data_IF_332725253648
#
_entry.id   IF_332725253648
#
_cell.length_a   1.000
_cell.length_b   1.000
_cell.length_c   1.000
_cell.angle_alpha   90.00
_cell.angle_beta   90.00
_cell.angle_gamma   90.00
#
_symmetry.space_group_name_H-M   'P 1'
#
loop_
_entity.id
_entity.type
_entity.pdbx_description
1 polymer ?
#
# COMPACT_ATOMS: atom_id res chain seq x y z
N UNK A 1 1.34 12.72 -1.38
CA UNK A 1 1.75 12.20 -2.70
C UNK A 1 0.72 11.93 -3.66
N UNK A 2 0.47 10.45 -3.85
CA UNK A 2 -0.69 10.62 -5.11
C UNK A 2 -1.97 10.87 -4.69
N UNK A 3 -2.80 11.21 -3.45
CA UNK A 3 -3.41 11.87 -3.00
C UNK A 3 -3.80 13.00 -3.56
N UNK A 4 -2.18 14.06 -3.00
CA UNK A 4 -2.71 15.36 -3.58
C UNK A 4 -2.42 15.71 -5.38
N UNK A 5 -2.11 14.00 -6.28
CA UNK A 5 -2.18 14.63 -7.52
C UNK A 5 -3.45 14.27 -7.92
N UNK A 6 -4.05 13.67 -7.27
CA UNK A 6 -5.25 13.08 -7.64
C UNK A 6 -6.14 14.57 -7.25
N UNK A 7 -6.34 14.67 -6.04
CA UNK A 7 -7.12 15.99 -5.73
C UNK A 7 -6.42 17.30 -6.43
N UNK A 8 -5.38 17.48 -7.37
CA UNK A 8 -5.06 18.14 -8.52
C UNK A 8 -6.00 18.00 -9.72
N UNK A 9 -6.41 16.67 -9.70
CA UNK A 9 -7.10 16.57 -11.24
C UNK A 9 -6.06 15.56 -11.83
N UNK A 10 -5.14 15.24 -11.41
CA UNK A 10 -4.27 14.42 -12.49
C UNK A 10 -4.55 13.03 -11.92
N UNK A 11 -4.76 11.98 -12.98
CA UNK A 11 -4.40 10.56 -12.67
C UNK A 11 -3.41 10.11 -11.51
N UNK A 12 -3.06 9.38 -10.80
CA UNK A 12 -2.52 9.14 -9.88
C UNK A 12 -2.20 7.62 -8.96
N UNK A 13 -1.21 7.52 -8.87
CA UNK A 13 -0.80 5.63 -8.88
C UNK A 13 0.02 5.48 -7.55
N UNK A 14 -0.14 5.02 -6.66
CA UNK A 14 0.70 4.43 -5.31
C UNK A 14 1.01 3.62 -5.82
N UNK A 15 2.34 2.98 -5.24
CA UNK A 15 2.89 1.53 -4.87
C UNK A 15 3.40 1.42 -4.08
N UNK A 16 3.53 0.36 -3.29
CA UNK A 16 3.61 -0.17 -2.05
C UNK A 16 4.26 -1.50 -2.22
N UNK A 17 5.41 -1.63 -1.73
CA UNK A 17 5.77 -3.57 -1.37
C UNK A 17 4.59 -4.02 0.22
N UNK A 18 4.22 -5.22 0.19
CA UNK A 18 3.98 -5.76 0.93
C UNK A 18 4.53 -5.65 2.27
N UNK A 19 5.51 -6.70 2.18
CA UNK A 19 6.60 -6.71 3.06
C UNK A 19 7.63 -5.68 3.03
N UNK A 20 8.10 -5.40 4.46
CA UNK A 20 8.92 -4.58 4.59
C UNK A 20 10.46 -5.22 4.17
N UNK A 21 11.32 -4.49 3.60
CA UNK A 21 12.46 -4.83 3.02
C UNK A 21 12.79 -4.16 1.39
N UNK A 22 13.80 -4.25 1.04
CA UNK A 22 14.44 -4.47 -0.75
C UNK A 22 14.29 -5.32 -1.46
N UNK A 23 13.96 -6.78 -1.07
CA UNK A 23 14.24 -7.51 -1.54
C UNK A 23 13.62 -8.20 -3.12
N UNK A 24 12.89 -7.80 -3.66
CA UNK A 24 12.74 -7.49 -4.63
C UNK A 24 11.94 -6.61 -5.78
N UNK A 25 13.02 -5.67 -5.49
CA UNK A 25 12.49 -4.20 -6.30
C UNK A 25 12.42 -4.22 -7.76
N UNK A 26 13.25 -5.17 -8.14
CA UNK A 26 13.21 -5.27 -9.74
C UNK A 26 12.26 -5.60 -10.09
N UNK A 27 11.46 -7.06 -9.77
CA UNK A 27 9.99 -7.18 -9.70
C UNK A 27 9.44 -6.61 -9.23
N UNK A 28 8.73 -5.89 -8.38
CA UNK A 28 7.78 -4.58 -8.36
C UNK A 28 8.25 -3.82 -9.16
N UNK A 29 9.00 -2.71 -9.69
CA UNK A 29 9.35 -1.74 -10.73
C UNK A 29 8.65 -2.44 -11.78
N UNK A 30 9.15 -3.78 -12.57
CA UNK A 30 8.75 -4.08 -13.43
C UNK A 30 6.84 -4.26 -13.81
N UNK A 31 6.30 -4.59 -12.19
CA UNK A 31 5.00 -4.53 -12.31
C UNK A 31 4.38 -3.41 -12.07
N UNK A 32 5.10 -2.20 -11.52
CA UNK A 32 4.72 -0.89 -11.41
C UNK A 32 5.02 -0.22 -12.88
N UNK A 33 5.90 -0.48 -13.63
CA UNK A 33 6.11 -0.02 -15.31
C UNK A 33 4.70 -0.83 -15.98
N UNK A 34 4.46 -1.96 -15.88
CA UNK A 34 2.77 -2.36 -16.63
C UNK A 34 2.05 -2.22 -16.61
N UNK A 35 1.53 -1.39 -15.16
CA UNK A 35 0.72 -0.88 -14.46
C UNK A 35 0.55 0.51 -15.03
N UNK A 36 1.45 0.74 -15.15
CA UNK A 36 1.76 2.42 -15.84
C UNK A 36 1.39 2.62 -17.19
N UNK A 37 2.11 1.31 -18.33
CA UNK A 37 1.65 1.12 -19.36
C UNK A 37 0.44 1.25 -19.61
N UNK A 38 -0.33 -0.16 -19.03
CA UNK A 38 -1.73 0.12 -19.59
C UNK A 38 -2.52 0.99 -19.16
N UNK A 39 -2.29 1.59 -18.00
CA UNK A 39 -3.39 2.72 -18.26
C UNK A 39 -3.02 4.32 -18.86
N UNK A 40 -2.01 4.48 -19.21
CA UNK A 40 -1.39 5.39 -20.18
C UNK A 40 -2.76 5.09 -21.67
N UNK A 41 -1.97 3.51 -22.20
CA UNK A 41 -2.48 3.15 -23.27
C UNK A 41 -4.51 2.46 -22.93
N UNK A 42 -5.01 2.56 -21.78
CA UNK A 42 -6.14 2.52 -21.41
C UNK A 42 -6.87 3.95 -21.75
N UNK A 43 -6.45 5.57 -21.62
CA UNK A 43 -7.16 6.47 -21.75
C UNK A 43 -8.02 6.95 -20.76
N UNK A 44 -7.71 6.63 -19.42
CA UNK A 44 -8.67 7.16 -18.64
C UNK A 44 -9.20 9.14 -18.52
N UNK A 45 -10.24 8.99 -18.69
CA UNK A 45 -10.58 10.61 -19.25
C UNK A 45 -10.76 10.99 -18.02
N UNK A 46 -10.71 10.79 -17.07
CA UNK A 46 -10.94 11.55 -15.59
C UNK A 46 -9.66 10.91 -14.92
N UNK A 47 -9.96 11.75 -13.93
CA UNK A 47 -8.61 11.96 -12.67
C UNK A 47 -9.20 10.37 -12.06
N UNK A 48 -8.03 10.17 -11.40
CA UNK A 48 -8.31 8.51 -10.61
C UNK A 48 -7.48 8.35 -9.80
N UNK A 49 -7.49 7.37 -8.38
CA UNK A 49 -6.14 7.67 -7.66
C UNK A 49 -6.16 5.88 -6.76
N UNK A 50 -5.23 5.31 -8.08
CA UNK A 50 -4.86 3.88 -7.89
C UNK A 50 -4.17 3.41 -6.74
N UNK A 51 -4.53 2.49 -5.64
CA UNK A 51 -3.68 2.15 -4.48
C UNK A 51 -3.10 0.68 -5.19
N UNK A 52 -1.33 0.23 -5.42
CA UNK A 52 -1.23 -0.60 -5.73
C UNK A 52 0.05 -2.00 -4.37
N UNK A 53 -0.27 -2.73 -4.07
CA UNK A 53 0.38 -3.65 -3.14
C UNK A 53 0.93 -4.75 -4.31
N UNK A 54 2.66 -4.76 -3.58
CA UNK A 54 2.89 -5.63 -4.63
C UNK A 54 3.69 -6.83 -3.42
N UNK A 55 3.63 -7.95 -3.89
CA UNK A 55 4.68 -8.75 -3.30
C UNK A 55 5.84 -8.74 -3.02
N UNK A 56 6.03 -8.56 -1.94
CA UNK A 56 8.15 -8.95 -2.39
C UNK A 56 8.94 -10.19 -2.78
N UNK A 57 8.60 -10.35 -3.99
CA UNK A 57 8.99 -11.52 -4.36
C UNK A 57 9.39 -11.46 -6.11
N UNK A 58 10.28 -12.32 -5.87
CA UNK A 58 11.07 -12.08 -7.25
C UNK A 58 10.27 -12.60 -8.45
N UNK A 59 9.20 -13.20 -8.89
CA UNK A 59 8.16 -13.55 -9.43
C UNK A 59 7.10 -12.35 -9.27
N UNK A 60 7.34 -11.32 -8.51
CA UNK A 60 5.95 -10.76 -8.33
C UNK A 60 5.28 -10.67 -9.54
N UNK A 61 5.98 -9.97 -10.71
CA UNK A 61 5.47 -9.61 -12.09
C UNK A 61 5.06 -10.37 -13.08
N UNK A 62 5.10 -11.77 -12.41
CA UNK A 62 4.35 -12.96 -13.11
C UNK A 62 2.82 -13.35 -12.60
N UNK A 63 2.64 -12.86 -11.27
CA UNK A 63 1.42 -12.94 -10.47
C UNK A 63 0.54 -12.44 -10.69
N UNK A 64 -0.72 -13.16 -11.38
CA UNK A 64 -2.25 -12.35 -11.66
C UNK A 64 -2.31 -11.36 -10.57
N UNK A 65 -2.56 -10.53 -11.51
CA UNK A 65 -2.89 -9.13 -10.55
C UNK A 65 -4.75 -9.34 -10.39
N UNK A 66 -5.35 -8.54 -9.17
CA UNK A 66 -6.67 -8.77 -8.97
C UNK A 66 -6.99 -7.39 -8.78
N UNK A 67 -7.78 -6.94 -8.89
CA UNK A 67 -8.90 -5.34 -8.64
C UNK A 67 -9.61 -6.13 -7.23
N UNK A 68 -9.51 -5.15 -6.57
CA UNK A 68 -9.90 -5.36 -4.65
C UNK A 68 -10.45 -4.47 -4.05
N UNK A 69 -11.31 -4.29 -3.24
CA UNK A 69 -11.51 -2.94 -2.22
C UNK A 69 -10.79 -2.81 -1.34
N UNK A 70 -10.73 -1.84 -0.60
CA UNK A 70 -10.21 -1.81 1.22
C UNK A 70 -10.49 -2.44 1.75
N UNK A 71 -9.99 -3.20 2.42
CA UNK A 71 -9.79 -4.06 3.79
C UNK A 71 -9.89 -2.79 4.80
N UNK A 72 -10.14 -3.69 6.42
CA UNK A 72 -10.33 -2.65 7.18
C UNK A 72 -9.40 -3.50 8.30
N UNK A 73 -9.07 -2.57 9.27
CA UNK A 73 -8.11 -2.95 10.56
C UNK A 73 -9.06 -2.39 11.58
N UNK A 74 -8.53 -3.66 12.93
CA UNK A 74 -9.25 -2.85 13.79
C UNK A 74 -8.28 -1.81 14.32
N UNK A 75 -8.60 -1.02 15.52
CA UNK A 75 -8.27 0.25 16.06
C UNK A 75 -6.36 -0.60 16.51
N UNK A 76 -5.87 0.43 16.38
CA UNK A 76 -4.65 0.47 16.78
C UNK A 76 -4.20 -0.13 17.95
N UNK A 77 -3.43 -0.79 18.33
CA UNK A 77 -2.63 -0.84 19.89
C UNK A 77 -2.49 -0.16 20.93
N UNK A 78 -3.03 0.08 21.93
CA UNK A 78 -2.30 1.27 23.31
C UNK A 78 -1.43 2.10 22.70
N UNK A 79 -1.00 3.32 23.50
CA UNK A 79 0.12 4.13 23.36
C UNK A 79 0.91 3.29 24.56
N UNK A 80 2.48 3.32 23.68
CA UNK A 80 3.56 2.94 24.58
C UNK A 80 4.11 3.38 25.21
N UNK A 81 3.98 3.97 27.07
CA UNK A 81 4.77 4.83 27.02
C UNK A 81 6.34 3.99 27.27
N UNK A 82 7.49 5.34 26.94
CA UNK A 82 8.55 5.01 27.33
C UNK A 82 9.66 6.58 28.01
N UNK A 83 10.13 5.86 28.93
CA UNK A 83 10.82 7.10 29.75
C UNK A 83 12.28 7.45 29.06
N UNK A 84 12.69 8.94 28.25
CA UNK A 84 13.31 9.05 27.80
C UNK A 84 14.93 9.29 28.59
N UNK A 85 16.23 9.37 28.34
CA UNK A 85 17.69 9.55 29.00
C UNK A 85 17.40 10.84 30.02
N UNK A 86 16.26 11.79 29.54
CA UNK A 86 16.16 12.85 30.50
C UNK A 86 15.21 12.42 31.67
N UNK A 87 14.78 11.83 31.91
CA UNK A 87 13.61 11.21 32.75
C UNK A 87 12.04 11.79 31.95
N UNK A 88 12.22 12.24 30.71
CA UNK A 88 10.66 13.04 30.50
C UNK A 88 9.84 11.65 29.82
N UNK A 89 8.42 11.46 30.10
CA UNK A 89 7.95 10.50 28.78
C UNK A 89 7.52 10.87 27.97
N UNK A 90 7.87 9.92 27.10
CA UNK A 90 7.52 9.72 25.71
C UNK A 90 5.99 8.86 25.26
N UNK A 91 5.72 9.52 24.46
CA UNK A 91 4.40 8.56 24.06
C UNK A 91 4.30 8.01 22.30
N UNK A 92 4.26 6.40 22.44
CA UNK A 92 4.40 5.55 21.13
C UNK A 92 2.91 5.79 20.76
N UNK A 93 2.36 5.37 19.30
CA UNK A 93 1.33 5.04 19.26
C UNK A 93 1.77 3.71 18.65
N UNK A 94 0.89 3.11 18.94
CA UNK A 94 1.10 1.08 19.41
C UNK A 94 0.80 1.13 17.69
N UNK A 95 1.11 -0.42 17.29
CA UNK A 95 1.40 -1.01 15.75
C UNK A 95 -0.51 -0.75 16.00
N UNK A 96 -0.61 -1.21 14.36
CA UNK A 96 -1.65 -1.12 13.44
C UNK A 96 -2.44 -2.17 14.06
N UNK A 97 -4.14 -2.02 14.36
CA UNK A 97 -4.80 -4.06 14.83
C UNK A 97 -4.67 -4.84 13.62
N UNK A 98 -4.93 -5.79 14.16
CA UNK A 98 -5.19 -6.85 13.29
C UNK A 98 -6.38 -6.56 12.28
N UNK A 99 -6.37 -7.14 10.94
CA UNK A 99 -7.55 -7.14 10.13
C UNK A 99 -8.53 -7.63 10.44
N UNK A 100 -9.49 -6.57 10.61
CA UNK A 100 -10.77 -6.50 10.87
C UNK A 100 -11.78 -6.93 9.80
N UNK A 101 -11.30 -7.03 8.50
CA UNK A 101 -11.92 -7.25 7.37
C UNK A 101 -10.72 -7.77 6.54
N UNK A 102 -10.27 -8.62 5.89
CA UNK A 102 -9.51 -9.23 5.15
C UNK A 102 -9.93 -10.31 4.06
N UNK A 103 -11.41 -10.19 4.06
CA UNK A 103 -11.99 -11.25 3.36
C UNK A 103 -11.67 -11.05 1.73
N UNK A 104 -12.19 -12.66 0.96
CA UNK A 104 -12.31 -12.10 -0.65
C UNK A 104 -12.41 -11.23 -1.18
N UNK A 105 -11.60 -10.61 -2.00
CA UNK A 105 -11.87 -9.38 -2.59
C UNK A 105 -11.26 -7.87 -2.03
N UNK A 106 -11.19 -8.00 -0.68
CA UNK A 106 -10.00 -7.41 -0.05
C UNK A 106 -8.68 -7.00 -0.65
N UNK A 107 -7.88 -6.13 -0.41
CA UNK A 107 -6.33 -5.78 -0.52
C UNK A 107 -5.69 -6.87 0.29
N UNK A 108 -6.23 -7.01 1.48
CA UNK A 108 -5.34 -7.93 2.51
C UNK A 108 -5.46 -9.34 1.99
N UNK A 109 -6.78 -9.74 1.73
CA UNK A 109 -6.95 -11.23 0.88
C UNK A 109 -6.06 -11.63 -0.03
N UNK A 110 -5.57 -10.14 -1.29
CA UNK A 110 -5.17 -10.53 -2.50
C UNK A 110 -3.37 -11.03 -2.55
N UNK A 111 -3.08 -10.52 -1.61
CA UNK A 111 -1.34 -10.02 -0.78
C UNK A 111 -0.99 -11.75 -0.13
#
# INVERSE_FOLDING_TARGET
AATEGYLFGIPSIAFSQVEKGWGALDAAARVARSVVEQVIAGGLDRAFLLNVNIPNRADADQLPRKITRLGRRHASEGIIEQINPRGETIYWIGPAGDAKDAGEGTDFHAT
#
